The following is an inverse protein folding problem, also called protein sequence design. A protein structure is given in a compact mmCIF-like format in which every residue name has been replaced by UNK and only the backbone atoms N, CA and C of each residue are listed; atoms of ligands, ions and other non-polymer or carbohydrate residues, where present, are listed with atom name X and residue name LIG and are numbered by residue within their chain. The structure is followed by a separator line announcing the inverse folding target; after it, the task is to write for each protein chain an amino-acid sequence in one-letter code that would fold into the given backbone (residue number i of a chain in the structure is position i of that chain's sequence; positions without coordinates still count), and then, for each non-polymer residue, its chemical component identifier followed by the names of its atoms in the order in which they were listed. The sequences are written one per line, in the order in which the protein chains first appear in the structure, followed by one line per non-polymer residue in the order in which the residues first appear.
data_IF_763466668656
#
_entry.id   IF_763466668656
#
_cell.length_a   1.000
_cell.length_b   1.000
_cell.length_c   1.000
_cell.angle_alpha   90.00
_cell.angle_beta   90.00
_cell.angle_gamma   90.00
#
_symmetry.space_group_name_H-M   'P 1'
#
loop_
_entity.id
_entity.type
_entity.pdbx_description
1 polymer ?
#
# COMPACT_ATOMS: atom_id res chain seq x y z
N UNK A 1 37.13 -43.55 -28.21
CA UNK A 1 37.59 -43.10 -26.47
C UNK A 1 36.73 -41.88 -26.67
N UNK A 2 35.24 -41.57 -26.25
CA UNK A 2 34.96 -40.10 -26.87
C UNK A 2 33.71 -39.67 -26.27
N UNK A 3 33.46 -40.48 -25.08
CA UNK A 3 31.94 -40.89 -24.35
C UNK A 3 32.18 -40.43 -22.78
N UNK A 4 33.32 -40.31 -22.04
CA UNK A 4 33.13 -39.83 -20.45
C UNK A 4 33.43 -38.53 -20.65
N UNK A 5 33.61 -37.57 -21.68
CA UNK A 5 33.97 -36.06 -20.94
C UNK A 5 32.58 -35.59 -20.98
N UNK A 6 31.55 -35.64 -21.71
CA UNK A 6 30.22 -35.03 -22.22
C UNK A 6 29.34 -34.61 -20.35
N UNK A 7 29.22 -36.01 -19.81
CA UNK A 7 28.63 -36.01 -18.77
C UNK A 7 29.00 -35.15 -17.44
N UNK A 8 29.91 -34.76 -17.57
CA UNK A 8 31.04 -33.68 -16.24
C UNK A 8 30.97 -32.40 -16.30
N UNK A 9 30.38 -32.26 -17.82
CA UNK A 9 30.14 -30.85 -18.09
C UNK A 9 28.62 -30.59 -18.13
N UNK A 10 27.57 -31.24 -18.00
CA UNK A 10 26.15 -31.31 -17.72
C UNK A 10 25.89 -31.04 -15.77
N UNK A 11 26.74 -32.02 -15.36
CA UNK A 11 26.75 -31.78 -13.87
C UNK A 11 27.55 -29.98 -13.20
N UNK A 12 28.42 -29.97 -13.44
CA UNK A 12 28.83 -28.60 -13.15
C UNK A 12 27.44 -27.49 -13.64
N UNK A 13 27.33 -27.70 -15.16
CA UNK A 13 26.18 -26.35 -15.15
C UNK A 13 24.82 -25.99 -14.17
N UNK A 14 24.41 -27.61 -14.03
CA UNK A 14 23.22 -27.91 -13.38
C UNK A 14 23.65 -27.11 -11.82
N UNK A 15 24.40 -27.31 -10.87
CA UNK A 15 25.02 -26.77 -10.00
C UNK A 15 25.35 -25.14 -9.52
N UNK A 16 25.80 -24.67 -11.03
CA UNK A 16 25.84 -23.44 -10.96
C UNK A 16 24.43 -22.73 -11.52
N UNK A 17 23.47 -23.16 -11.91
CA UNK A 17 22.12 -22.43 -12.07
C UNK A 17 21.26 -22.59 -10.55
N UNK A 18 21.62 -23.91 -9.83
CA UNK A 18 21.32 -23.35 -8.56
C UNK A 18 21.51 -22.72 -7.72
N UNK A 19 22.93 -22.43 -8.10
CA UNK A 19 23.27 -21.16 -6.50
C UNK A 19 23.11 -20.09 -7.12
N UNK A 20 22.61 -19.33 -8.46
CA UNK A 20 22.03 -18.50 -8.76
C UNK A 20 20.51 -18.07 -8.13
N UNK A 21 19.80 -19.20 -7.67
CA UNK A 21 18.12 -19.45 -7.45
C UNK A 21 18.67 -19.76 -5.74
N UNK A 22 19.61 -19.14 -5.03
CA UNK A 22 19.05 -18.50 -3.89
C UNK A 22 18.29 -17.78 -2.96
N UNK A 23 16.99 -18.06 -2.67
CA UNK A 23 15.80 -17.12 -2.11
C UNK A 23 16.69 -16.00 -1.65
N UNK A 24 16.23 -14.78 -2.10
CA UNK A 24 16.58 -13.50 -1.54
C UNK A 24 16.06 -13.83 -0.49
N UNK A 25 16.39 -14.53 0.57
CA UNK A 25 15.87 -14.01 2.77
C UNK A 25 16.56 -12.96 2.47
N UNK A 26 15.47 -12.11 2.59
CA UNK A 26 14.81 -10.86 2.65
C UNK A 26 15.63 -11.02 4.51
N UNK A 27 16.65 -9.87 4.60
CA UNK A 27 17.38 -9.77 5.55
C UNK A 27 16.15 -9.81 7.01
N UNK A 28 16.46 -10.17 8.09
CA UNK A 28 15.30 -10.62 9.47
C UNK A 28 14.81 -9.23 9.69
N UNK A 29 15.79 -8.15 9.38
CA UNK A 29 15.35 -6.47 9.52
C UNK A 29 14.19 -6.38 8.38
N UNK A 30 14.24 -6.63 7.10
CA UNK A 30 12.89 -6.29 6.13
C UNK A 30 11.63 -6.74 6.50
N UNK A 31 12.15 -8.42 6.96
CA UNK A 31 11.04 -9.07 7.20
C UNK A 31 9.61 -8.47 8.73
N UNK A 32 10.62 -7.47 9.63
CA UNK A 32 10.13 -7.32 11.04
C UNK A 32 9.66 -5.93 10.45
N UNK A 33 10.08 -5.09 9.76
CA UNK A 33 9.55 -4.14 9.08
C UNK A 33 8.29 -4.17 8.01
N UNK A 34 8.24 -5.07 7.09
CA UNK A 34 6.80 -5.97 6.78
C UNK A 34 6.03 -6.39 7.89
N UNK A 35 5.88 -7.28 8.66
CA UNK A 35 5.15 -7.25 9.34
C UNK A 35 4.79 -6.23 10.16
N UNK A 36 5.46 -5.16 10.10
CA UNK A 36 4.76 -3.75 10.88
C UNK A 36 4.13 -3.05 10.30
N UNK A 37 4.84 -2.91 9.07
CA UNK A 37 3.34 -2.34 8.10
C UNK A 37 2.58 -2.91 7.93
N UNK A 38 1.95 -4.22 7.70
CA UNK A 38 0.65 -4.84 7.52
C UNK A 38 -0.32 -4.63 8.59
N UNK A 39 0.71 -4.83 9.94
CA UNK A 39 -0.23 -4.32 11.21
C UNK A 39 -0.62 -2.95 11.11
N UNK A 40 -0.14 -2.38 10.30
CA UNK A 40 -0.62 -0.86 10.54
C UNK A 40 -1.88 -1.01 9.63
N UNK A 41 -1.88 -1.49 8.11
CA UNK A 41 -2.58 -1.15 7.28
C UNK A 41 -3.56 -2.40 8.07
N UNK A 42 -3.55 -3.13 8.62
CA UNK A 42 -4.54 -3.74 9.50
C UNK A 42 -5.88 -3.06 10.20
N UNK A 43 -5.00 -2.46 11.14
CA UNK A 43 -5.70 -1.02 11.87
C UNK A 43 -6.43 -0.46 11.02
N UNK A 44 -6.03 -0.02 10.24
CA UNK A 44 -6.91 1.13 9.45
C UNK A 44 -7.90 0.94 8.30
N UNK A 45 -7.49 -0.88 7.99
CA UNK A 45 -8.77 -0.92 7.34
C UNK A 45 -9.80 -1.51 8.43
N UNK A 46 -9.61 -1.92 9.43
CA UNK A 46 -10.84 -1.90 10.64
C UNK A 46 -11.11 -0.82 10.85
N UNK A 47 -10.13 0.21 10.77
CA UNK A 47 -10.61 1.27 11.56
C UNK A 47 -12.01 1.92 9.99
N UNK A 48 -11.65 1.97 9.06
CA UNK A 48 -12.54 1.73 8.08
C UNK A 48 -13.34 1.47 7.79
N UNK A 49 -13.67 -0.14 8.26
CA UNK A 49 -15.12 -1.27 8.24
C UNK A 49 -15.90 -0.21 9.43
N UNK A 50 -15.34 -0.04 10.31
CA UNK A 50 -16.05 0.99 11.06
C UNK A 50 -16.58 1.97 11.04
N UNK A 51 -15.76 3.21 10.12
CA UNK A 51 -16.47 4.55 9.77
C UNK A 51 -15.51 4.65 10.97
N UNK A 52 -14.44 4.68 11.57
CA UNK A 52 -13.95 5.24 12.87
C UNK A 52 -12.95 6.27 12.58
N UNK A 53 -12.94 7.34 12.08
CA UNK A 53 -11.86 8.20 11.78
C UNK A 53 -10.89 8.87 12.76
N UNK A 54 -11.46 9.29 13.66
CA UNK A 54 -10.40 9.14 14.96
C UNK A 54 -9.19 7.85 14.96
N UNK A 55 -9.55 6.59 14.87
CA UNK A 55 -8.77 5.47 15.08
C UNK A 55 -8.28 5.72 13.45
N UNK A 56 -8.67 5.68 12.35
CA UNK A 56 -7.48 6.27 11.31
C UNK A 56 -6.62 7.33 11.48
N UNK A 57 -6.94 8.61 12.06
CA UNK A 57 -6.58 9.53 11.94
C UNK A 57 -4.91 9.13 12.79
N UNK A 58 -5.21 8.38 13.83
CA UNK A 58 -4.25 8.20 14.84
C UNK A 58 -3.02 7.31 14.46
N UNK A 59 -3.20 6.50 13.41
CA UNK A 59 -2.12 5.95 12.30
C UNK A 59 -1.39 7.07 11.75
N UNK A 60 -1.79 8.27 11.77
CA UNK A 60 -1.24 9.37 10.58
C UNK A 60 -0.18 9.99 11.04
N UNK A 61 0.79 11.16 10.27
CA UNK A 61 1.30 11.79 10.46
C UNK A 61 0.76 12.91 10.53
N UNK A 62 1.04 14.19 11.18
CA UNK A 62 -0.12 15.29 11.22
C UNK A 62 0.07 16.00 9.76
N UNK A 63 0.71 15.55 9.18
CA UNK A 63 1.43 16.55 7.85
C UNK A 63 0.70 15.73 6.41
N UNK A 64 -0.37 14.49 6.94
CA UNK A 64 -0.77 13.61 6.07
C UNK A 64 -1.41 14.12 5.10
N UNK A 65 -1.19 13.68 3.55
CA UNK A 65 -2.13 14.20 2.25
C UNK A 65 -3.22 12.72 2.02
N UNK A 66 -4.47 13.01 2.21
CA UNK A 66 -5.57 11.99 1.64
C UNK A 66 -5.91 12.47 0.45
N UNK A 67 -6.05 11.60 -0.73
CA UNK A 67 -6.53 11.58 -1.86
C UNK A 67 -7.70 10.72 -2.21
N UNK A 68 -9.31 11.45 -2.10
CA UNK A 68 -10.38 11.14 -2.63
C UNK A 68 -10.85 10.74 -3.60
N UNK A 69 -10.95 9.85 -4.41
CA UNK A 69 -11.63 10.02 -5.78
C UNK A 69 -13.39 8.93 -6.00
N UNK A 70 -13.83 9.55 -6.85
CA UNK A 70 -15.12 9.22 -6.88
C UNK A 70 -15.46 8.72 -8.41
N UNK A 71 -15.07 7.76 -9.04
CA UNK A 71 -14.80 7.93 -10.80
C UNK A 71 -16.41 8.02 -10.85
N UNK A 72 -16.41 8.38 -12.43
CA UNK A 72 -17.51 8.64 -12.60
C UNK A 72 -18.66 9.10 -11.96
N UNK A 73 -18.40 10.32 -10.71
CA UNK A 73 -19.17 11.25 -10.59
C UNK A 73 -18.68 12.56 -10.68
N UNK A 74 -19.48 13.82 -11.36
CA UNK A 74 -19.49 14.70 -11.81
C UNK A 74 -20.07 15.70 -10.49
N UNK A 75 -18.59 15.74 -9.94
CA UNK A 75 -19.39 16.89 -8.38
C UNK A 75 -19.19 18.41 -9.29
N UNK A 76 -20.30 19.37 -9.26
CA UNK A 76 -20.82 20.81 -10.00
C UNK A 76 -19.13 21.34 -9.28
N UNK A 77 -18.06 21.34 -8.17
CA UNK A 77 -17.55 21.90 -7.39
C UNK A 77 -16.05 20.83 -7.58
N UNK A 78 -15.86 20.18 -7.64
CA UNK A 78 -15.09 18.95 -7.48
C UNK A 78 -14.43 18.55 -9.08
N UNK A 79 -15.21 18.79 -10.18
CA UNK A 79 -14.81 18.61 -11.68
C UNK A 79 -14.80 17.19 -11.79
N UNK A 80 -14.57 16.77 -13.29
CA UNK A 80 -14.71 15.27 -13.87
C UNK A 80 -14.58 14.28 -13.28
N UNK A 81 -13.77 14.02 -11.93
CA UNK A 81 -13.50 13.13 -11.55
C UNK A 81 -13.69 13.02 -9.94
N UNK A 82 -14.17 13.94 -9.85
CA UNK A 82 -15.02 14.11 -7.91
C UNK A 82 -13.89 13.89 -7.39
N UNK A 83 -12.72 14.49 -7.39
CA UNK A 83 -11.44 14.48 -6.59
C UNK A 83 -11.36 15.07 -5.37
N UNK A 84 -11.30 14.83 -4.47
CA UNK A 84 -11.01 15.68 -3.06
C UNK A 84 -9.34 15.62 -2.64
N UNK A 85 -8.90 16.42 -1.98
CA UNK A 85 -7.30 16.16 -1.24
C UNK A 85 -7.64 16.84 -0.06
N UNK A 86 -7.07 16.35 0.91
CA UNK A 86 -7.00 16.95 2.41
C UNK A 86 -5.29 16.90 3.19
N UNK A 87 -5.26 17.82 3.52
CA UNK A 87 -3.74 17.78 4.19
C UNK A 87 -4.53 18.08 5.69
N UNK A 88 -3.55 17.52 6.24
CA UNK A 88 -3.92 17.00 7.80
C UNK A 88 -5.17 16.93 8.17
N UNK A 89 -4.90 16.56 9.60
CA UNK A 89 -5.72 15.58 10.09
C UNK A 89 -7.36 16.49 10.30
N UNK A 90 -7.24 17.65 10.66
CA UNK A 90 -8.72 18.53 10.21
C UNK A 90 -9.29 18.68 9.06
N UNK A 91 -8.25 19.19 8.04
CA UNK A 91 -9.16 18.99 6.91
C UNK A 91 -9.57 17.36 6.30
N UNK A 92 -9.05 16.51 6.94
CA UNK A 92 -9.17 15.08 6.13
C UNK A 92 -10.35 14.57 7.06
N UNK A 93 -10.63 14.92 8.33
CA UNK A 93 -11.74 14.78 9.46
C UNK A 93 -12.90 15.64 8.64
N UNK A 94 -12.66 17.15 7.89
CA UNK A 94 -14.12 17.57 7.29
C UNK A 94 -14.55 16.97 6.43
N UNK A 95 -13.32 16.35 5.75
CA UNK A 95 -13.63 15.68 4.53
C UNK A 95 -14.65 14.67 4.16
N UNK A 96 -14.01 13.76 5.47
CA UNK A 96 -14.63 12.29 5.96
C UNK A 96 -16.32 12.62 6.16
N UNK A 97 -16.49 14.01 7.23
CA UNK A 97 -17.45 13.75 7.51
C UNK A 97 -18.83 14.58 6.38
N UNK A 98 -17.97 15.08 5.19
CA UNK A 98 -18.41 15.68 3.84
C UNK A 98 -18.85 14.71 3.08
N UNK A 99 -18.33 13.77 3.17
CA UNK A 99 -18.48 11.95 2.45
C UNK A 99 -19.82 11.28 2.84
N UNK A 100 -20.07 10.99 4.41
CA UNK A 100 -20.97 10.64 4.95
C UNK A 100 -22.38 11.64 4.08
N UNK A 101 -22.42 12.87 4.45
CA UNK A 101 -23.55 13.93 4.29
C UNK A 101 -23.85 14.05 2.74
N UNK A 102 -22.75 13.59 2.19
CA UNK A 102 -23.07 14.11 0.42
C UNK A 102 -23.45 13.40 -0.35
N UNK A 103 -23.46 11.96 0.22
CA UNK A 103 -23.72 10.73 -0.60
C UNK A 103 -22.23 10.20 -1.94
N UNK A 104 -21.15 11.38 -1.17
CA UNK A 104 -20.33 10.21 -1.42
C UNK A 104 -19.69 8.95 -1.29
N UNK A 105 -19.32 8.41 -1.93
CA UNK A 105 -18.82 6.73 -1.90
C UNK A 105 -17.45 6.88 -2.14
N UNK A 106 -16.69 7.03 -1.87
CA UNK A 106 -15.30 7.15 -2.85
C UNK A 106 -14.26 6.65 -2.06
N UNK A 107 -13.58 6.22 -2.50
CA UNK A 107 -12.62 4.81 -1.50
C UNK A 107 -11.55 5.82 -1.06
N UNK A 108 -10.70 5.95 0.01
CA UNK A 108 -9.22 6.49 -0.21
C UNK A 108 -8.42 5.86 -1.05
N UNK A 109 -8.09 6.33 -1.63
CA UNK A 109 -6.71 5.77 -2.83
C UNK A 109 -5.16 5.81 -2.58
N UNK A 110 -4.84 6.89 -1.63
CA UNK A 110 -3.67 7.05 -1.13
C UNK A 110 -3.55 7.79 -0.10
N UNK A 111 -2.96 7.00 1.18
CA UNK A 111 -2.21 8.36 2.07
C UNK A 111 -0.45 8.49 1.55
N UNK A 112 -0.40 9.40 1.39
CA UNK A 112 0.91 9.89 1.84
C UNK A 112 1.59 10.26 2.72
N UNK A 113 2.58 9.39 3.27
CA UNK A 113 3.16 10.21 4.68
C UNK A 113 4.67 10.81 4.15
N UNK A 114 4.40 12.32 4.11
CA UNK A 114 5.43 13.29 4.30
C UNK A 114 6.48 13.23 5.73
N UNK A 115 7.50 12.45 5.08
CA UNK A 115 8.38 12.09 5.98
C UNK A 115 10.08 11.75 5.63
#
# INVERSE_FOLDING_TARGET
MLTRHRSCIILLLAALVLSACQPVMAAPVAQQEQAAAMSVLDQFFAAYETYDIDKMLALQTDDVVWTWIDPGKNFPDLGPEGRLVATGKDEIQAMFEYDRSAGFGGYILWSDVQG
#
